data_IF_275432758598
#
_entry.id   IF_275432758598
#
_cell.length_a   1.000
_cell.length_b   1.000
_cell.length_c   1.000
_cell.angle_alpha   90.00
_cell.angle_beta   90.00
_cell.angle_gamma   90.00
#
_symmetry.space_group_name_H-M   'P 1'
#
loop_
_entity.id
_entity.type
_entity.pdbx_description
1 polymer ?
#
# COMPACT_ATOMS: atom_id res chain seq x y z
N UNK A 1 -23.57 17.85 6.84
CA UNK A 1 -22.50 16.97 6.13
C UNK A 1 -23.68 15.82 5.51
N UNK A 2 -23.89 15.81 4.29
CA UNK A 2 -24.66 15.00 3.52
C UNK A 2 -23.95 13.18 3.61
N UNK A 3 -24.74 12.08 4.53
CA UNK A 3 -24.49 10.61 4.03
C UNK A 3 -23.21 10.26 2.69
N UNK A 4 -23.84 10.64 2.04
CA UNK A 4 -23.34 10.48 0.41
C UNK A 4 -21.65 11.10 0.54
N UNK A 5 -21.50 12.10 0.69
CA UNK A 5 -20.42 13.35 1.27
C UNK A 5 -19.46 12.50 2.23
N UNK A 6 -19.89 12.13 3.49
CA UNK A 6 -19.15 11.19 4.35
C UNK A 6 -18.24 10.26 3.90
N UNK A 7 -19.20 8.88 3.20
CA UNK A 7 -18.94 7.97 2.49
C UNK A 7 -17.63 8.69 1.46
N UNK A 8 -18.41 9.13 0.24
CA UNK A 8 -16.87 9.93 -0.38
C UNK A 8 -15.81 10.32 -0.15
N UNK A 9 -15.68 11.05 0.89
CA UNK A 9 -14.69 11.57 2.19
C UNK A 9 -13.65 10.59 2.54
N UNK A 10 -14.23 9.90 3.01
CA UNK A 10 -13.93 8.11 3.75
C UNK A 10 -13.58 7.28 2.23
N UNK A 11 -13.96 7.00 1.25
CA UNK A 11 -13.48 6.35 0.33
C UNK A 11 -11.88 7.24 -0.68
N UNK A 12 -12.17 8.39 -0.41
CA UNK A 12 -10.81 9.18 -1.00
C UNK A 12 -9.55 8.74 -0.15
N UNK A 13 -10.03 9.27 0.95
CA UNK A 13 -8.89 9.33 2.43
C UNK A 13 -8.34 7.83 2.31
N UNK A 14 -9.16 7.01 2.61
CA UNK A 14 -8.93 5.60 2.39
C UNK A 14 -7.94 4.65 0.87
N UNK A 15 -8.09 5.50 -0.25
CA UNK A 15 -7.48 5.31 -1.51
C UNK A 15 -5.72 6.02 -1.37
N UNK A 16 -6.14 7.03 -0.82
CA UNK A 16 -4.88 8.19 -0.66
C UNK A 16 -3.97 7.65 -0.26
N UNK A 17 -4.45 7.39 1.25
CA UNK A 17 -3.80 6.47 2.10
C UNK A 17 -3.10 5.26 1.62
N UNK A 18 -3.87 4.08 1.00
CA UNK A 18 -3.51 3.12 0.01
C UNK A 18 -2.75 3.34 -0.97
N UNK A 19 -2.50 4.43 -1.66
CA UNK A 19 -2.29 5.05 -2.46
C UNK A 19 -0.38 5.44 -2.07
N UNK A 20 -0.17 6.30 -1.29
CA UNK A 20 0.73 5.98 -0.47
C UNK A 20 2.07 5.32 -0.29
N UNK A 21 0.71 3.77 0.82
CA UNK A 21 1.28 2.33 1.01
C UNK A 21 1.91 1.99 -0.01
N UNK A 22 0.93 2.17 -1.13
CA UNK A 22 1.60 0.82 -2.60
C UNK A 22 2.19 1.43 -2.69
N UNK A 23 3.00 2.91 -2.83
CA UNK A 23 4.60 3.17 -3.26
C UNK A 23 5.60 3.12 -1.83
N UNK A 24 5.12 3.40 -0.88
CA UNK A 24 6.12 2.68 0.10
C UNK A 24 6.61 0.93 -0.10
N UNK A 25 5.41 0.02 -0.36
CA UNK A 25 5.37 -1.03 -0.98
C UNK A 25 6.28 -1.95 -1.92
N UNK A 26 5.85 -0.67 -3.27
CA UNK A 26 6.72 -1.18 -4.03
C UNK A 26 8.28 -0.31 -4.30
N UNK A 27 8.82 0.38 -3.17
CA UNK A 27 10.19 0.57 -3.37
C UNK A 27 10.41 -0.20 -2.67
N UNK A 28 10.19 -0.58 -1.08
CA UNK A 28 10.69 -1.65 -0.52
C UNK A 28 10.96 -3.29 -1.20
N UNK A 29 9.94 -3.30 -1.95
CA UNK A 29 10.37 -4.81 -2.95
C UNK A 29 10.92 -4.55 -4.26
N UNK A 30 11.31 -3.31 -4.43
CA UNK A 30 12.30 -3.01 -5.49
C UNK A 30 11.49 -3.14 -7.02
N UNK A 31 9.99 -2.96 -6.83
CA UNK A 31 8.99 -3.17 -8.29
C UNK A 31 9.96 -2.33 -9.10
N UNK A 32 9.76 -2.64 -10.22
CA UNK A 32 10.06 -1.38 -11.60
C UNK A 32 9.24 -0.32 -11.01
N UNK A 33 10.06 0.68 -12.24
CA UNK A 33 9.40 1.78 -12.08
C UNK A 33 8.42 1.83 -12.94
N UNK A 34 8.12 1.08 -13.63
CA UNK A 34 6.54 1.15 -14.25
C UNK A 34 5.29 0.37 -13.92
N UNK A 35 6.12 -0.39 -12.54
CA UNK A 35 4.64 -1.14 -11.48
C UNK A 35 3.66 -0.14 -11.61
N UNK A 36 3.34 0.62 -11.15
CA UNK A 36 2.38 1.62 -11.18
C UNK A 36 1.30 1.47 -12.21
N UNK A 37 1.69 0.99 -13.50
CA UNK A 37 -0.03 0.79 -13.97
C UNK A 37 0.13 -0.42 -13.87
N UNK A 38 0.69 -1.44 -13.21
CA UNK A 38 0.21 -2.50 -13.25
C UNK A 38 -0.92 -2.65 -12.14
N UNK A 39 -1.55 -3.85 -12.81
CA UNK A 39 -3.03 -4.22 -12.07
C UNK A 39 -2.25 -4.82 -10.34
N UNK A 40 -1.04 -5.09 -10.33
CA UNK A 40 -0.33 -5.82 -9.27
C UNK A 40 -0.27 -3.82 -7.93
N UNK A 41 0.15 -3.37 -8.81
CA UNK A 41 -0.21 -2.05 -7.97
C UNK A 41 -1.44 -1.92 -7.35
N UNK A 42 -2.04 -1.45 -8.16
CA UNK A 42 -3.83 -1.00 -8.00
C UNK A 42 -4.33 -2.13 -7.09
N UNK A 43 -3.88 -3.03 -6.86
CA UNK A 43 -4.83 -4.14 -5.44
C UNK A 43 -3.30 -4.15 -4.35
N UNK A 44 -2.57 -3.58 -4.07
CA UNK A 44 -2.06 -3.20 -2.89
C UNK A 44 -2.41 -1.79 -2.57
N UNK A 45 -2.99 -1.52 -3.42
CA UNK A 45 -3.59 0.28 -2.94
C UNK A 45 -5.13 0.01 -2.21
N UNK A 46 -6.12 -1.02 -2.85
CA UNK A 46 -7.17 -1.10 -2.98
C UNK A 46 -7.08 -2.24 -1.18
N UNK A 47 -6.28 -3.09 -1.44
CA UNK A 47 -5.84 -4.16 -0.19
C UNK A 47 -4.67 -4.08 1.32
N UNK A 48 -4.36 -2.32 0.71
CA UNK A 48 -3.51 -2.07 1.58
C UNK A 48 -3.87 -2.49 3.80
N UNK A 49 -4.44 -2.28 3.67
CA UNK A 49 -4.72 -3.10 5.36
C UNK A 49 -4.21 -4.35 6.10
N UNK A 50 -4.66 -5.35 4.70
CA UNK A 50 -4.46 -6.98 4.56
C UNK A 50 -2.87 -6.91 4.16
N UNK A 51 -2.55 -5.85 3.87
CA UNK A 51 -0.71 -6.19 3.01
C UNK A 51 0.25 -5.54 3.82
N UNK A 52 -0.18 -4.83 4.62
CA UNK A 52 -0.15 -3.69 5.56
C UNK A 52 0.75 -5.16 7.03
N UNK A 53 -0.16 -6.07 7.07
CA UNK A 53 0.17 -6.91 7.97
C UNK A 53 1.83 -7.72 7.61
N UNK A 54 1.37 -8.50 6.87
CA UNK A 54 2.80 -8.97 5.77
C UNK A 54 3.68 -8.18 5.82
N UNK A 55 3.43 -6.67 5.02
CA UNK A 55 4.78 -5.55 4.61
C UNK A 55 5.39 -5.66 6.30
N UNK A 56 4.34 -4.97 7.80
CA UNK A 56 5.14 -5.28 8.55
C UNK A 56 5.74 -6.26 9.25
N UNK A 57 5.76 -6.99 9.33
CA UNK A 57 6.67 -8.54 9.55
C UNK A 57 7.49 -8.27 8.36
N UNK A 58 7.71 -8.24 7.53
CA UNK A 58 8.72 -8.23 6.25
C UNK A 58 9.64 -7.32 6.89
N UNK A 59 9.25 -6.00 7.06
CA UNK A 59 10.05 -5.06 7.72
C UNK A 59 11.02 -5.10 8.78
N UNK A 60 10.48 -5.90 9.67
CA UNK A 60 10.69 -6.30 10.93
C UNK A 60 11.61 -7.53 10.76
N UNK A 61 11.44 -8.47 9.88
CA UNK A 61 12.30 -10.04 9.97
C UNK A 61 12.98 -9.78 9.02
N UNK A 62 12.90 -8.84 7.93
CA UNK A 62 14.23 -8.48 6.72
C UNK A 62 14.96 -7.18 6.24
N UNK A 63 13.85 -6.21 7.05
CA UNK A 63 14.15 -4.93 6.90
C UNK A 63 15.15 -4.19 7.81
N UNK A 64 14.90 -4.69 9.01
CA UNK A 64 15.47 -4.47 10.24
C UNK A 64 16.72 -5.23 10.51
N UNK A 65 16.64 -6.41 9.70
CA UNK A 65 17.99 -7.35 10.26
C UNK A 65 18.91 -7.35 9.21
N UNK A 66 18.78 -6.95 8.38
CA UNK A 66 19.26 -6.98 7.16
C UNK A 66 19.77 -8.01 6.34
N UNK A 67 18.46 -9.22 6.41
CA UNK A 67 18.41 -9.96 5.30
C UNK A 67 18.27 -9.93 4.24
N UNK A 68 18.68 -10.13 2.99
CA UNK A 68 17.93 -10.09 1.59
C UNK A 68 16.49 -10.19 1.50
N UNK A 69 15.89 -9.95 0.65
CA UNK A 69 14.46 -9.95 0.59
C UNK A 69 14.30 -10.20 -0.96
#
# INVERSE_FOLDING_TARGET
>A
MTKEKVFSTVAIIYFLVGLAFAFAFAIYYKWSGLSFSSPGFFFVVFTWPYQALGFTNDLLVYGLSGKPI
#
